data_IF_726973841536
#
_entry.id   IF_726973841536
#
_cell.length_a   1.000
_cell.length_b   1.000
_cell.length_c   1.000
_cell.angle_alpha   90.00
_cell.angle_beta   90.00
_cell.angle_gamma   90.00
#
_symmetry.space_group_name_H-M   'P 1'
#
loop_
_entity.id
_entity.type
_entity.pdbx_description
1 polymer ?
#
# COMPACT_ATOMS: atom_id res chain seq x y z
N UNK A 1 -17.73 -24.98 53.12
CA UNK A 1 -16.82 -25.36 51.45
C UNK A 1 -17.02 -24.24 50.94
N UNK A 2 -16.24 -23.44 50.93
CA UNK A 2 -16.08 -22.32 49.96
C UNK A 2 -15.32 -22.06 48.94
N UNK A 3 -16.29 -22.68 47.57
CA UNK A 3 -15.96 -22.95 46.35
C UNK A 3 -15.15 -21.40 45.80
N UNK A 4 -14.28 -21.33 46.04
CA UNK A 4 -13.42 -19.67 45.52
C UNK A 4 -13.24 -20.20 43.67
N UNK A 5 -13.82 -19.49 43.11
CA UNK A 5 -13.90 -19.50 41.27
C UNK A 5 -12.53 -18.71 41.17
N UNK A 6 -11.53 -19.64 40.63
CA UNK A 6 -10.36 -19.01 39.94
C UNK A 6 -11.06 -18.71 38.80
N UNK A 7 -10.55 -17.19 38.35
CA UNK A 7 -10.85 -16.39 37.16
C UNK A 7 -9.62 -16.65 36.19
N UNK A 8 -9.77 -17.49 35.44
CA UNK A 8 -8.70 -18.06 34.27
C UNK A 8 -8.31 -16.43 33.66
N UNK A 9 -6.68 -15.86 33.92
CA UNK A 9 -6.53 -14.81 33.39
C UNK A 9 -6.40 -15.09 31.34
N UNK A 10 -7.46 -15.17 30.67
CA UNK A 10 -6.82 -14.49 29.39
C UNK A 10 -5.32 -14.41 29.35
N UNK A 11 -4.78 -14.83 28.35
CA UNK A 11 -3.49 -14.53 28.04
C UNK A 11 -3.43 -13.50 26.86
N UNK A 12 -3.23 -12.40 27.78
CA UNK A 12 -3.18 -10.96 26.20
C UNK A 12 -1.75 -11.37 25.78
N UNK A 13 -1.94 -11.73 24.52
CA UNK A 13 -0.96 -11.91 23.65
C UNK A 13 0.08 -10.42 24.13
N UNK A 14 0.99 -10.40 24.05
CA UNK A 14 2.11 -9.18 24.22
C UNK A 14 1.83 -9.18 22.77
N UNK A 15 1.91 -7.50 22.44
CA UNK A 15 2.54 -7.34 20.72
C UNK A 15 3.90 -7.66 20.89
N UNK A 16 4.14 -8.69 19.55
CA UNK A 16 5.48 -8.91 19.43
C UNK A 16 6.50 -7.30 18.75
N UNK A 17 7.52 -7.41 19.53
CA UNK A 17 8.39 -6.66 18.99
C UNK A 17 8.33 -6.18 17.27
N UNK A 18 8.04 -7.29 16.49
CA UNK A 18 7.47 -6.98 15.28
C UNK A 18 6.41 -6.11 14.82
N UNK A 19 6.17 -5.35 15.58
CA UNK A 19 4.76 -4.58 15.06
C UNK A 19 5.61 -2.90 15.31
N UNK A 20 6.50 -2.47 15.08
CA UNK A 20 6.90 -1.14 15.37
C UNK A 20 7.62 -0.92 14.07
N UNK A 21 7.15 0.25 13.37
CA UNK A 21 7.19 1.08 12.19
C UNK A 21 8.54 1.63 12.87
N UNK A 22 9.83 1.95 12.13
CA UNK A 22 10.55 3.11 12.22
C UNK A 22 10.22 4.34 12.01
N UNK A 23 10.79 5.22 13.04
CA UNK A 23 10.72 6.65 13.45
C UNK A 23 11.31 7.16 11.81
N UNK A 24 10.40 8.71 11.35
CA UNK A 24 10.71 9.32 10.42
C UNK A 24 12.49 9.67 10.46
N UNK A 25 13.10 10.05 9.15
CA UNK A 25 14.23 10.86 9.81
C UNK A 25 14.47 11.68 9.46
N UNK A 26 15.83 12.93 9.68
CA UNK A 26 15.83 13.71 8.05
C UNK A 26 15.88 13.37 6.85
N UNK A 27 14.49 14.18 5.96
CA UNK A 27 14.88 13.67 4.39
C UNK A 27 13.46 13.25 4.49
N UNK A 28 13.25 12.88 3.28
CA UNK A 28 11.93 11.74 2.73
C UNK A 28 11.69 10.50 3.15
N UNK A 29 11.33 10.16 4.19
CA UNK A 29 10.98 8.46 4.25
C UNK A 29 9.65 8.37 3.70
N UNK A 30 9.92 6.75 2.84
CA UNK A 30 8.50 6.43 2.46
C UNK A 30 7.78 5.47 3.74
N UNK A 31 6.37 5.64 4.12
CA UNK A 31 5.37 4.40 4.85
C UNK A 31 4.59 3.82 3.79
N UNK A 32 4.56 2.55 3.90
CA UNK A 32 3.68 1.66 2.81
C UNK A 32 2.89 1.05 3.74
N UNK A 33 1.39 1.39 3.23
CA UNK A 33 0.31 0.89 3.99
C UNK A 33 -0.51 0.02 2.33
N UNK A 34 -0.50 -1.66 2.87
CA UNK A 34 -0.50 -2.64 1.70
C UNK A 34 -2.01 -3.68 2.20
N UNK A 35 -2.93 -3.68 1.41
CA UNK A 35 -4.34 -4.51 1.90
C UNK A 35 -4.93 -4.92 0.68
N UNK A 36 -5.47 -6.59 0.91
CA UNK A 36 -5.55 -7.74 0.23
C UNK A 36 -7.03 -7.41 0.33
N UNK A 37 -8.52 -7.06 0.45
CA UNK A 37 -9.69 -6.78 0.56
C UNK A 37 -10.31 -7.86 0.38
N UNK A 38 -10.35 -8.53 -0.51
CA UNK A 38 -11.22 -10.10 -0.74
C UNK A 38 -10.58 -11.19 -0.25
N UNK A 39 -11.10 -11.83 0.73
CA UNK A 39 -10.41 -12.96 1.25
C UNK A 39 -10.87 -14.59 0.50
N UNK A 40 -11.68 -14.57 -0.17
CA UNK A 40 -12.02 -15.74 -1.19
C UNK A 40 -11.52 -16.23 -1.76
N UNK A 41 -10.52 -14.97 -2.62
CA UNK A 41 -9.74 -15.73 -3.69
C UNK A 41 -7.78 -14.57 -2.93
N UNK A 42 -6.83 -16.32 -3.42
CA UNK A 42 -5.51 -15.52 -2.72
C UNK A 42 -4.54 -14.62 -4.01
N UNK A 43 -4.95 -14.32 -4.92
CA UNK A 43 -4.88 -13.11 -5.70
C UNK A 43 -4.38 -11.64 -5.33
N UNK A 44 -5.25 -11.57 -4.01
CA UNK A 44 -5.44 -10.39 -3.71
C UNK A 44 -4.32 -10.08 -2.03
N UNK A 45 -4.30 -11.54 -1.76
CA UNK A 45 -3.09 -11.57 -0.93
C UNK A 45 -1.83 -11.20 -1.23
N UNK A 46 -1.41 -12.15 -2.54
CA UNK A 46 -0.46 -12.07 -2.80
C UNK A 46 0.09 -11.00 -3.53
N UNK A 47 -1.15 -10.61 -4.37
CA UNK A 47 -0.80 -8.81 -4.86
C UNK A 47 -0.44 -8.26 -4.13
N UNK A 48 -1.06 -8.07 -2.54
CA UNK A 48 -0.85 -7.02 -1.45
C UNK A 48 0.70 -7.68 -1.14
N UNK A 49 1.19 -8.55 -0.42
CA UNK A 49 2.26 -8.91 -0.45
C UNK A 49 3.65 -8.96 -1.31
N UNK A 50 2.83 -9.16 -2.61
CA UNK A 50 4.22 -8.79 -3.37
C UNK A 50 4.31 -7.04 -3.79
N UNK A 51 3.34 -6.22 -3.62
CA UNK A 51 3.18 -4.97 -3.85
C UNK A 51 4.41 -4.40 -2.88
N UNK A 52 4.07 -4.65 -1.73
CA UNK A 52 4.64 -3.86 -0.31
C UNK A 52 5.71 -4.10 -0.51
N UNK A 53 6.75 -5.71 -1.01
CA UNK A 53 8.16 -5.77 -1.19
C UNK A 53 8.88 -5.25 -2.45
N UNK A 54 8.01 -4.90 -3.47
CA UNK A 54 8.48 -4.23 -4.33
C UNK A 54 8.28 -2.62 -3.83
N UNK A 55 7.61 -2.32 -3.68
CA UNK A 55 7.68 -0.69 -3.38
C UNK A 55 8.99 -0.70 -2.44
N UNK A 56 8.72 -1.35 -1.05
CA UNK A 56 10.00 -1.53 0.25
C UNK A 56 11.14 -1.49 -0.74
N UNK A 57 11.60 -2.68 -1.54
CA UNK A 57 12.79 -2.64 -2.40
C UNK A 57 12.88 -1.16 -3.08
N UNK A 58 12.44 -0.82 -3.90
CA UNK A 58 12.46 0.20 -5.40
C UNK A 58 12.43 1.52 -4.31
N UNK A 59 11.76 1.91 -3.34
CA UNK A 59 11.61 2.69 -2.66
C UNK A 59 12.50 2.94 -1.28
N UNK A 60 12.91 2.00 -1.11
CA UNK A 60 14.29 1.78 -0.35
C UNK A 60 13.62 2.26 1.52
N UNK A 61 12.97 1.79 1.61
CA UNK A 61 11.49 1.88 3.02
C UNK A 61 11.43 0.60 3.94
N UNK A 62 12.65 0.28 3.75
CA UNK A 62 12.29 -0.74 4.96
C UNK A 62 12.56 -0.86 6.25
N UNK A 63 11.52 -1.35 6.52
CA UNK A 63 10.66 -0.95 8.60
C UNK A 63 9.93 -0.14 8.65
N UNK A 64 9.38 0.17 7.19
CA UNK A 64 8.25 1.22 7.32
C UNK A 64 6.57 0.63 6.75
N UNK A 65 6.69 -0.51 6.83
CA UNK A 65 5.77 -1.22 5.40
C UNK A 65 4.87 -2.04 6.69
N UNK A 66 3.83 -1.59 6.16
CA UNK A 66 2.18 -2.75 7.08
C UNK A 66 1.81 -3.03 5.94
N UNK A 67 1.48 -5.08 5.80
CA UNK A 67 0.55 -5.85 5.26
C UNK A 67 -0.46 -6.19 6.21
N UNK A 68 -1.67 -5.86 5.60
CA UNK A 68 -2.80 -6.84 6.01
C UNK A 68 -3.83 -7.09 4.84
N UNK A 69 -4.49 -8.96 4.71
CA UNK A 69 -4.76 -9.05 3.90
C UNK A 69 -6.03 -10.19 4.93
N UNK A 70 -7.36 -9.84 3.79
CA UNK A 70 -8.15 -11.19 4.33
C UNK A 70 -8.13 -12.32 3.46
N UNK A 71 -8.67 -13.55 4.46
CA UNK A 71 -8.52 -15.10 3.76
C UNK A 71 -9.57 -15.74 4.03
N UNK A 72 -10.49 -16.66 3.67
CA UNK A 72 -11.43 -17.74 3.86
C UNK A 72 -11.63 -17.29 5.29
N UNK A 73 -10.47 -17.56 6.44
CA UNK A 73 -10.57 -18.33 7.66
C UNK A 73 -9.57 -16.99 8.51
N UNK A 74 -9.28 -15.55 7.99
CA UNK A 74 -9.18 -14.04 8.80
C UNK A 74 -8.98 -13.26 8.27
N UNK A 75 -9.46 -12.24 9.25
CA UNK A 75 -9.52 -11.16 8.98
C UNK A 75 -8.79 -10.13 9.21
N UNK A 76 -7.88 -9.87 8.19
CA UNK A 76 -6.42 -9.32 8.27
C UNK A 76 -6.36 -7.64 7.71
N UNK A 77 -7.69 -7.38 7.01
CA UNK A 77 -8.02 -6.29 6.07
C UNK A 77 -9.19 -5.81 6.56
N UNK A 78 -9.88 -5.64 7.51
CA UNK A 78 -10.79 -5.09 8.65
C UNK A 78 -11.14 -3.13 8.47
N UNK A 79 -12.18 -2.97 8.08
CA UNK A 79 -11.89 -1.16 8.12
C UNK A 79 -11.28 -1.18 9.74
N UNK A 80 -11.74 -1.73 10.76
CA UNK A 80 -10.74 -1.59 11.88
C UNK A 80 -9.12 -1.92 12.08
N UNK A 81 -8.87 -2.84 11.81
CA UNK A 81 -7.56 -3.32 10.99
C UNK A 81 -6.84 -1.91 10.47
N UNK A 82 -7.43 -1.49 8.95
CA UNK A 82 -7.15 -0.35 8.17
C UNK A 82 -6.78 0.82 8.85
N UNK A 83 -7.72 0.98 9.96
CA UNK A 83 -7.38 1.93 10.95
C UNK A 83 -6.69 2.28 11.59
N UNK A 84 -6.30 0.96 12.38
CA UNK A 84 -5.01 0.51 13.41
C UNK A 84 -3.67 1.06 12.73
N UNK A 85 -3.79 0.54 11.08
CA UNK A 85 -2.55 0.53 10.78
C UNK A 85 -2.15 2.32 10.47
N UNK A 86 -3.37 2.76 10.21
CA UNK A 86 -3.36 4.22 9.65
C UNK A 86 -3.28 5.36 11.07
N UNK A 87 -3.80 4.82 12.07
CA UNK A 87 -2.92 5.08 13.08
C UNK A 87 -1.85 4.92 13.66
N UNK A 88 -1.21 3.62 13.25
CA UNK A 88 0.22 3.47 13.74
C UNK A 88 1.34 4.24 12.93
N UNK A 89 1.06 4.55 11.49
CA UNK A 89 1.74 5.27 10.14
C UNK A 89 1.70 7.04 11.07
N UNK A 90 0.75 7.36 11.98
CA UNK A 90 0.16 8.45 12.27
C UNK A 90 1.27 8.81 12.81
N UNK A 91 1.80 7.52 14.11
CA UNK A 91 2.11 8.19 15.20
C UNK A 91 4.00 8.50 15.11
N UNK A 92 4.42 7.88 13.98
CA UNK A 92 5.64 8.28 13.61
C UNK A 92 6.18 8.96 12.28
N UNK A 93 5.19 9.12 11.75
CA UNK A 93 5.22 9.75 9.87
C UNK A 93 5.52 11.82 10.30
N UNK A 94 6.62 12.24 9.41
CA UNK A 94 6.44 13.14 9.81
C UNK A 94 6.11 14.11 8.45
N UNK A 95 5.43 15.71 8.67
CA UNK A 95 5.13 16.14 7.42
C UNK A 95 6.23 16.14 6.17
N UNK A 96 7.20 15.79 6.19
CA UNK A 96 7.96 15.88 5.13
C UNK A 96 7.82 14.58 4.49
N UNK A 97 7.53 13.42 5.10
CA UNK A 97 7.18 12.52 4.37
C UNK A 97 6.68 11.62 3.47
N UNK A 98 6.09 10.62 3.36
CA UNK A 98 5.41 9.85 1.73
C UNK A 98 4.48 9.01 2.73
N UNK A 99 3.12 8.83 2.46
CA UNK A 99 2.45 7.74 2.90
C UNK A 99 1.62 7.39 1.27
N UNK A 100 2.45 5.93 1.34
CA UNK A 100 1.95 4.69 0.12
C UNK A 100 0.47 3.81 1.13
N UNK A 101 -0.73 4.28 0.01
CA UNK A 101 -1.92 3.12 0.27
C UNK A 101 -2.13 2.44 -0.49
N UNK A 102 -1.66 1.10 -0.37
CA UNK A 102 -2.23 0.04 -1.37
C UNK A 102 -3.89 -0.64 -1.32
N UNK A 103 -4.50 -0.83 -2.14
CA UNK A 103 -5.43 -1.51 -2.37
C UNK A 103 -5.65 -2.37 -3.12
N UNK A 104 -5.90 -3.48 -2.88
CA UNK A 104 -6.69 -4.67 -4.13
C UNK A 104 -7.67 -5.79 -3.68
N UNK A 105 -8.41 -5.38 -4.84
CA UNK A 105 -9.86 -6.14 -4.10
C UNK A 105 -10.46 -6.38 -5.58
N UNK A 106 -12.05 -6.70 -5.38
CA UNK A 106 -13.63 -6.53 -6.60
C UNK A 106 -13.40 -5.29 -6.34
N UNK A 107 -13.78 -4.60 -6.91
CA UNK A 107 -14.36 -3.13 -7.29
C UNK A 107 -15.94 -2.88 -7.66
N UNK A 108 -16.96 -2.08 -7.39
CA UNK A 108 -17.89 -1.11 -8.22
C UNK A 108 -17.32 0.19 -7.91
N UNK A 109 -18.67 0.96 -8.96
CA UNK A 109 -18.70 2.54 -8.77
C UNK A 109 -18.53 2.56 -7.50
N UNK A 110 -19.06 2.08 -6.19
CA UNK A 110 -19.33 2.82 -4.77
C UNK A 110 -17.99 3.11 -4.66
N UNK A 111 -17.02 1.98 -4.80
CA UNK A 111 -15.59 1.47 -4.71
C UNK A 111 -14.73 0.54 -4.46
N UNK A 112 -14.32 -0.17 -3.61
CA UNK A 112 -13.41 -1.90 -3.60
C UNK A 112 -13.97 -2.39 -2.41
N UNK A 113 -14.50 -3.21 -2.78
CA UNK A 113 -14.98 -4.45 -1.67
C UNK A 113 -14.12 -4.87 -0.65
N UNK A 114 -14.49 -4.86 0.63
CA UNK A 114 -13.91 -5.67 1.57
C UNK A 114 -14.94 -6.74 2.33
N UNK A 115 -14.20 -7.52 1.79
CA UNK A 115 -14.98 -9.08 2.18
C UNK A 115 -13.86 -10.32 3.62
N UNK A 116 -14.14 -10.01 4.60
CA UNK A 116 -13.68 -10.78 5.58
C UNK A 116 -14.31 -12.15 6.50
N UNK A 117 -14.55 -13.07 6.02
CA UNK A 117 -14.62 -14.15 6.60
C UNK A 117 -15.85 -13.95 6.09
N UNK A 118 -17.60 -13.81 6.99
CA UNK A 118 -18.91 -13.63 6.78
C UNK A 118 -19.30 -12.08 6.28
N UNK A 119 -18.11 -11.34 6.55
CA UNK A 119 -18.31 -9.76 6.68
C UNK A 119 -18.14 -9.22 4.96
N UNK A 120 -19.24 -8.49 4.43
CA UNK A 120 -19.20 -8.09 3.32
C UNK A 120 -19.51 -6.73 3.18
N UNK A 121 -18.46 -5.57 3.00
CA UNK A 121 -18.39 -3.92 2.81
C UNK A 121 -17.52 -3.75 1.85
N UNK A 122 -18.00 -2.27 2.07
CA UNK A 122 -17.54 -1.63 1.25
C UNK A 122 -16.58 -0.42 1.38
N UNK A 123 -14.91 -0.10 0.69
CA UNK A 123 -14.82 1.06 1.70
C UNK A 123 -14.98 2.04 0.10
N UNK A 124 -15.26 3.30 0.36
CA UNK A 124 -15.42 4.22 -0.89
C UNK A 124 -14.35 5.52 -0.93
N UNK A 125 -14.18 6.05 -1.83
CA UNK A 125 -13.27 7.25 -1.82
C UNK A 125 -13.30 8.13 -0.21
N UNK A 126 -14.36 7.94 -0.02
CA UNK A 126 -14.73 8.87 1.69
C UNK A 126 -14.51 8.52 2.54
N UNK A 127 -13.83 7.14 2.77
CA UNK A 127 -13.73 5.98 3.54
C UNK A 127 -12.11 6.16 3.37
N UNK A 128 -11.16 6.53 2.41
CA UNK A 128 -9.74 6.77 2.27
C UNK A 128 -9.39 7.63 2.39
N UNK A 129 -10.29 9.06 1.97
CA UNK A 129 -10.35 10.54 2.35
C UNK A 129 -10.21 10.33 3.88
N UNK A 130 -11.19 9.77 4.32
CA UNK A 130 -11.44 10.28 6.13
C UNK A 130 -9.82 9.26 6.54
N UNK A 131 -9.45 8.30 6.44
CA UNK A 131 -8.21 7.72 6.82
C UNK A 131 -7.06 8.29 6.67
N UNK A 132 -6.94 9.05 5.27
CA UNK A 132 -5.80 9.62 4.79
C UNK A 132 -5.50 11.14 6.12
N UNK A 133 -6.56 11.49 6.07
CA UNK A 133 -6.67 12.61 7.23
C UNK A 133 -6.38 12.64 8.07
N UNK A 134 -6.80 11.04 8.46
CA UNK A 134 -6.07 10.35 10.09
C UNK A 134 -4.59 9.89 9.90
N UNK A 135 -3.97 9.87 9.38
CA UNK A 135 -2.72 9.49 8.77
C UNK A 135 -2.17 10.64 9.45
N UNK A 136 -2.41 12.04 9.43
CA UNK A 136 -1.71 12.83 9.55
C UNK A 136 -0.53 12.80 7.66
N UNK A 137 -0.37 12.47 7.19
CA UNK A 137 0.38 12.14 6.07
C UNK A 137 0.39 13.43 5.24
N UNK A 138 1.47 14.20 4.88
CA UNK A 138 1.40 15.40 3.67
C UNK A 138 0.76 15.23 2.26
N UNK A 139 1.79 14.12 2.25
CA UNK A 139 2.21 13.43 0.99
C UNK A 139 1.68 12.10 0.75
N UNK A 140 0.76 12.36 -0.63
CA UNK A 140 0.00 10.77 -0.14
C UNK A 140 0.47 10.27 -1.48
N UNK A 141 0.08 8.85 -1.60
CA UNK A 141 0.20 7.81 -3.05
C UNK A 141 -1.23 7.09 -2.59
N UNK A 142 -2.10 7.01 -3.48
CA UNK A 142 -2.98 5.94 -3.25
C UNK A 142 -2.99 4.97 -4.33
N UNK A 143 -2.69 4.15 -4.41
CA UNK A 143 -2.80 2.71 -5.77
C UNK A 143 -4.13 1.73 -5.14
N UNK A 144 -4.78 1.57 -6.37
CA UNK A 144 -5.93 0.87 -5.97
C UNK A 144 -6.46 -0.09 -7.31
N UNK A 145 -5.87 -1.00 -7.10
CA UNK A 145 -6.16 -2.57 -7.64
C UNK A 145 -7.45 -2.99 -7.88
N UNK A 146 -8.54 -2.29 -8.93
CA UNK A 146 -9.76 -3.23 -8.55
C UNK A 146 -10.71 -2.59 -9.66
N UNK A 147 -11.98 -3.32 -10.00
CA UNK A 147 -12.75 -2.99 -11.16
C UNK A 147 -13.26 -1.39 -11.05
N UNK A 148 -13.26 -0.31 -11.33
CA UNK A 148 -13.76 0.96 -11.43
C UNK A 148 -13.17 1.83 -10.54
N UNK A 149 -12.03 1.43 -10.74
CA UNK A 149 -10.85 2.14 -9.82
C UNK A 149 -10.96 3.27 -9.69
N UNK A 150 -11.12 4.13 -11.35
CA UNK A 150 -10.99 5.66 -11.41
C UNK A 150 -12.15 6.51 -10.15
N UNK A 151 -12.84 5.82 -9.90
CA UNK A 151 -13.50 6.47 -8.93
C UNK A 151 -13.02 6.91 -7.83
N UNK A 152 -12.00 6.49 -7.25
CA UNK A 152 -10.73 6.97 -6.32
C UNK A 152 -9.97 8.31 -6.96
N UNK A 153 -9.59 8.01 -7.54
CA UNK A 153 -8.77 9.13 -8.77
C UNK A 153 -9.56 10.53 -9.02
N UNK A 154 -10.60 10.58 -8.92
CA UNK A 154 -11.88 11.15 -8.82
C UNK A 154 -12.50 12.16 -7.84
N UNK A 155 -12.37 11.83 -6.93
CA UNK A 155 -12.54 12.25 -5.60
C UNK A 155 -11.09 12.04 -4.80
N UNK A 156 -10.21 11.53 -5.15
CA UNK A 156 -9.03 12.00 -4.15
C UNK A 156 -8.09 12.40 -4.54
N UNK A 157 -7.54 13.27 -5.74
CA UNK A 157 -6.26 13.45 -6.44
C UNK A 157 -5.97 14.86 -6.65
N UNK A 158 -5.12 15.76 -5.55
CA UNK A 158 -4.94 17.08 -5.76
C UNK A 158 -3.16 17.17 -5.80
N UNK A 159 -2.95 17.97 -5.59
CA UNK A 159 -1.39 18.18 -6.14
C UNK A 159 -0.10 17.61 -5.17
N UNK A 160 -1.14 16.99 -3.73
CA UNK A 160 -0.45 15.98 -2.45
C UNK A 160 -0.97 15.01 -2.21
N UNK A 161 -1.80 14.19 -3.38
CA UNK A 161 -2.19 13.10 -3.58
C UNK A 161 -1.96 12.85 -5.02
N UNK A 162 -1.24 11.83 -4.93
CA UNK A 162 -1.03 11.26 -6.21
C UNK A 162 -2.22 10.03 -6.31
N UNK A 163 -2.48 9.63 -7.02
CA UNK A 163 -3.80 8.45 -6.69
C UNK A 163 -3.35 7.48 -8.76
N UNK A 164 -3.03 6.17 -8.07
CA UNK A 164 -2.70 5.34 -9.85
C UNK A 164 -4.08 4.28 -9.69
N UNK A 165 -4.63 4.03 -10.51
CA UNK A 165 -5.93 3.17 -10.58
C UNK A 165 -5.50 2.14 -11.87
N UNK A 166 -6.12 0.85 -11.68
CA UNK A 166 -5.86 -0.12 -12.53
C UNK A 166 -6.72 -0.26 -13.26
N UNK A 167 -8.10 0.66 -13.53
CA UNK A 167 -8.97 0.59 -14.38
C UNK A 167 -9.41 1.83 -14.29
N UNK A 168 -10.22 2.37 -15.24
CA UNK A 168 -11.10 3.93 -15.33
C UNK A 168 -12.23 3.21 -14.47
N UNK A 169 -13.11 4.55 -14.20
CA UNK A 169 -14.44 4.70 -13.19
C UNK A 169 -15.49 3.98 -13.70
N UNK A 170 -15.52 3.83 -15.34
CA UNK A 170 -16.30 3.09 -15.93
C UNK A 170 -16.29 1.46 -16.25
N UNK A 171 -14.83 1.13 -16.20
CA UNK A 171 -14.39 0.09 -16.69
C UNK A 171 -13.69 -1.01 -15.65
N UNK A 172 -14.01 -2.51 -16.06
CA UNK A 172 -13.17 -3.56 -15.78
C UNK A 172 -12.03 -3.43 -15.25
N UNK A 173 -10.96 -4.32 -14.16
CA UNK A 173 -9.84 -4.82 -14.51
C UNK A 173 -9.80 -6.15 -14.09
N UNK A 174 -8.31 -7.12 -14.88
CA UNK A 174 -8.14 -8.27 -15.22
C UNK A 174 -7.64 -8.52 -14.03
N UNK A 175 -7.53 -10.08 -14.41
CA UNK A 175 -6.68 -10.87 -14.02
C UNK A 175 -6.25 -11.74 -12.41
N UNK A 176 -8.03 -11.23 -11.92
CA UNK A 176 -8.20 -11.66 -10.34
C UNK A 176 -8.68 -12.99 -9.98
N UNK A 177 -8.29 -14.02 -11.02
CA UNK A 177 -8.37 -15.71 -10.83
C UNK A 177 -7.64 -15.62 -9.31
N UNK A 178 -8.66 -16.70 -8.79
CA UNK A 178 -8.13 -17.87 -7.46
C UNK A 178 -6.80 -18.45 -7.62
N UNK A 179 -5.85 -18.37 -6.89
CA UNK A 179 -4.29 -18.89 -7.14
C UNK A 179 -3.65 -18.16 -8.16
N UNK A 180 -3.90 -17.17 -8.89
CA UNK A 180 -3.22 -16.49 -9.53
C UNK A 180 -2.42 -15.58 -8.47
N UNK A 181 -1.33 -15.37 -8.66
CA UNK A 181 0.05 -14.49 -7.80
C UNK A 181 -0.20 -12.98 -8.40
N UNK A 182 -0.78 -12.62 -9.38
CA UNK A 182 -1.07 -10.82 -9.82
C UNK A 182 -2.03 -10.85 -10.16
N UNK A 183 -3.17 -9.68 -9.56
CA UNK A 183 -3.95 -9.04 -11.44
C UNK A 183 -3.16 -8.36 -11.98
N UNK A 184 -3.96 -8.09 -13.52
CA UNK A 184 -3.04 -7.81 -14.88
C UNK A 184 -2.20 -6.46 -14.34
N UNK A 185 -3.03 -5.48 -13.72
CA UNK A 185 -2.21 -4.21 -13.10
C UNK A 185 -1.13 -4.61 -12.23
N UNK A 186 -1.05 -5.43 -10.88
CA UNK A 186 -0.74 -5.48 -9.93
C UNK A 186 1.31 -6.08 -10.94
N UNK A 187 0.97 -7.53 -12.23
CA UNK A 187 2.10 -7.69 -12.69
C UNK A 187 2.74 -6.57 -13.59
N UNK A 188 1.60 -5.92 -14.39
CA UNK A 188 2.48 -4.45 -14.79
C UNK A 188 3.55 -4.05 -13.98
N UNK A 189 2.82 -3.31 -13.01
CA UNK A 189 2.94 -1.94 -12.38
C UNK A 189 4.10 -2.75 -11.14
N UNK A 190 3.81 -3.16 -10.30
CA UNK A 190 4.68 -4.20 -9.16
C UNK A 190 5.89 -4.83 -10.27
N UNK A 191 5.14 -5.85 -10.51
CA UNK A 191 6.03 -7.08 -10.66
C UNK A 191 7.53 -6.78 -11.95
N UNK A 192 6.70 -6.20 -13.00
CA UNK A 192 7.72 -5.57 -13.52
C UNK A 192 8.42 -4.61 -14.08
N UNK A 193 7.42 -2.77 -14.25
CA UNK A 193 8.20 -2.04 -13.91
C UNK A 193 8.46 -1.25 -12.90
N UNK A 194 8.35 -1.68 -11.68
CA UNK A 194 8.36 -0.88 -10.64
C UNK A 194 9.93 -1.18 -10.27
N UNK A 195 9.88 -2.61 -10.12
CA UNK A 195 11.52 -3.55 -10.40
C UNK A 195 12.74 -2.68 -10.98
N UNK A 196 12.62 -1.76 -11.85
CA UNK A 196 13.73 -1.57 -12.78
C UNK A 196 13.41 -0.01 -12.87
N UNK A 197 12.33 0.38 -12.31
CA UNK A 197 11.95 2.16 -11.87
C UNK A 197 11.41 2.57 -10.94
N UNK A 198 11.88 3.28 -10.20
CA UNK A 198 11.66 4.01 -8.81
C UNK A 198 10.94 5.38 -8.95
N UNK A 199 10.50 6.02 -10.71
CA UNK A 199 9.42 7.22 -10.23
C UNK A 199 8.37 6.29 -10.96
N UNK A 200 7.08 6.75 -10.02
CA UNK A 200 5.69 5.95 -9.85
C UNK A 200 5.46 6.57 -11.44
N UNK A 201 5.66 7.73 -12.02
CA UNK A 201 5.00 7.94 -12.99
C UNK A 201 5.57 7.15 -14.22
N UNK A 202 6.75 7.09 -14.67
CA UNK A 202 7.39 6.02 -15.28
C UNK A 202 6.72 4.99 -15.60
N UNK A 203 7.58 4.28 -14.16
CA UNK A 203 6.79 2.92 -14.36
C UNK A 203 4.98 2.56 -14.44
N UNK A 204 4.44 3.23 -14.02
CA UNK A 204 2.61 3.62 -14.70
C UNK A 204 2.81 3.55 -15.99
N UNK A 205 3.48 4.31 -16.82
CA UNK A 205 3.37 4.70 -18.42
C UNK A 205 4.08 3.40 -18.80
N UNK A 206 5.09 2.87 -17.88
CA UNK A 206 5.24 1.26 -19.10
C UNK A 206 4.10 0.16 -18.73
N UNK A 207 3.59 0.24 -17.28
CA UNK A 207 2.42 -0.52 -17.12
C UNK A 207 1.84 -0.06 -17.70
N UNK A 208 1.13 0.71 -17.95
CA UNK A 208 -0.56 1.13 -18.97
C UNK A 208 -0.22 0.31 -20.44
N UNK A 209 0.91 0.36 -21.24
CA UNK A 209 1.03 -0.06 -21.95
C UNK A 209 1.59 -1.57 -21.93
N UNK A 210 1.97 -2.29 -20.78
CA UNK A 210 2.15 -3.37 -20.79
C UNK A 210 -0.02 -3.86 -20.33
N UNK A 211 -0.11 -3.75 -19.73
CA UNK A 211 -1.52 -3.67 -19.36
C UNK A 211 -2.92 -3.77 -20.74
N UNK A 212 -2.26 -2.72 -21.48
CA UNK A 212 -3.14 -2.62 -22.72
C UNK A 212 -2.73 -3.88 -23.55
N UNK A 213 -1.84 -3.56 -24.23
CA UNK A 213 -1.48 -5.41 -24.74
C UNK A 213 -1.43 -6.39 -24.06
N UNK A 214 -1.95 -6.50 -23.13
CA UNK A 214 -2.18 -7.63 -22.56
C UNK A 214 -3.43 -8.05 -22.62
N UNK A 215 -4.46 -7.11 -22.66
CA UNK A 215 -5.89 -7.28 -22.87
C UNK A 215 -6.41 -6.88 -24.13
N UNK A 216 -5.68 -6.27 -25.00
CA UNK A 216 -5.80 -6.81 -26.84
C UNK A 216 -5.70 -8.08 -27.01
N UNK A 217 -4.70 -9.32 -26.60
CA UNK A 217 -4.17 -10.18 -27.37
C UNK A 217 -4.78 -11.01 -26.61
N UNK A 218 -5.59 -11.09 -24.91
CA UNK A 218 -6.54 -11.72 -24.52
C UNK A 218 -8.05 -11.24 -24.52
N UNK A 219 -8.38 -10.39 -25.71
CA UNK A 219 -9.43 -9.67 -26.33
C UNK A 219 -10.59 -8.96 -25.01
N UNK A 220 -9.73 -8.31 -24.29
CA UNK A 220 -10.74 -7.80 -23.63
C UNK A 220 -10.72 -6.25 -23.90
N UNK A 221 -11.88 -5.90 -23.11
CA UNK A 221 -11.90 -4.50 -23.11
C UNK A 221 -10.87 -3.74 -22.42
N UNK A 222 -10.34 -2.12 -22.66
CA UNK A 222 -9.34 -1.83 -22.20
C UNK A 222 -9.92 -1.42 -20.61
N UNK A 223 -9.14 -1.77 -19.46
CA UNK A 223 -9.56 -1.35 -18.66
C UNK A 223 -9.07 0.01 -18.31
N UNK A 224 -8.47 1.12 -18.70
CA UNK A 224 -7.41 2.41 -19.08
C UNK A 224 -7.11 2.55 -17.42
N UNK A 225 -6.16 2.10 -17.12
CA UNK A 225 -5.37 2.61 -15.90
C UNK A 225 -5.17 3.89 -15.81
N UNK A 226 -5.14 4.50 -15.16
CA UNK A 226 -5.28 5.94 -14.67
C UNK A 226 -4.09 6.04 -13.59
N UNK A 227 -3.47 7.51 -14.01
CA UNK A 227 -2.96 8.06 -12.63
C UNK A 227 -3.35 10.03 -12.90
N UNK A 228 -3.80 10.48 -11.41
CA UNK A 228 -3.58 11.38 -11.60
C UNK A 228 -3.02 12.43 -10.03
N UNK A 229 -3.00 13.64 -10.48
CA UNK A 229 -3.12 14.57 -9.22
C UNK A 229 -1.13 14.38 -8.34
N UNK A 230 -0.70 14.62 -7.64
CA UNK A 230 0.48 14.56 -7.42
C UNK A 230 1.28 15.10 -7.81
N UNK A 231 1.28 16.30 -8.32
CA UNK A 231 2.39 17.23 -8.34
C UNK A 231 3.98 17.31 -7.24
N UNK A 232 3.41 17.64 -6.54
CA UNK A 232 4.57 18.05 -5.39
C UNK A 232 5.03 16.88 -4.96
N UNK A 233 3.96 15.46 -4.81
CA UNK A 233 4.57 14.16 -4.37
C UNK A 233 5.67 13.14 -5.03
N UNK A 234 5.56 13.50 -6.42
CA UNK A 234 6.38 13.19 -7.41
C UNK A 234 7.62 14.08 -7.26
N UNK A 235 7.39 15.50 -7.32
CA UNK A 235 8.81 16.27 -7.14
C UNK A 235 9.50 16.00 -5.74
N UNK A 236 8.99 15.49 -4.52
CA UNK A 236 9.37 15.07 -3.53
C UNK A 236 10.10 13.62 -3.46
N UNK A 237 9.15 12.25 -3.94
CA UNK A 237 9.98 11.43 -4.72
C UNK A 237 10.79 11.52 -5.26
N UNK A 238 11.13 12.38 -6.20
CA UNK A 238 12.16 12.34 -7.45
C UNK A 238 14.03 12.97 -6.68
N UNK A 239 13.69 14.12 -5.54
CA UNK A 239 14.53 14.51 -5.35
C UNK A 239 15.40 13.30 -4.30
N UNK A 240 14.30 12.76 -3.26
CA UNK A 240 14.66 11.65 -2.96
C UNK A 240 15.25 10.38 -3.40
N UNK A 241 14.98 10.39 -4.58
CA UNK A 241 15.74 9.34 -5.37
C UNK A 241 17.31 10.01 -5.92
N UNK A 242 17.23 11.24 -5.84
CA UNK A 242 19.24 11.57 -6.13
C UNK A 242 19.46 11.64 -4.97
N UNK A 243 18.72 11.53 -3.65
CA UNK A 243 19.65 11.76 -2.63
C UNK A 243 20.49 10.64 -1.84
N UNK A 244 22.22 11.14 -1.80
CA UNK A 244 22.80 9.90 -1.19
C UNK A 244 22.41 9.26 -0.13
N UNK A 245 22.62 8.12 -0.32
CA UNK A 245 22.24 6.80 0.67
C UNK A 245 23.17 7.95 1.92
N UNK A 246 22.65 8.16 2.82
CA UNK A 246 22.96 8.64 3.89
C UNK A 246 23.47 7.12 4.84
N UNK A 247 24.71 7.36 4.74
CA UNK A 247 25.97 6.39 5.35
C UNK A 247 25.66 6.66 6.82
N UNK A 248 24.75 5.19 7.60
CA UNK A 248 24.55 5.27 8.74
C UNK A 248 26.67 5.08 8.95
N UNK A 249 27.14 6.39 9.85
CA UNK A 249 28.26 6.23 10.32
C UNK A 249 28.08 5.45 11.61
N UNK A 250 28.41 3.79 11.10
CA UNK A 250 28.99 2.83 12.41
C UNK A 250 29.86 3.73 13.16
N UNK A 251 29.35 4.52 14.15
CA UNK A 251 30.08 4.69 15.38
C UNK A 251 31.31 4.00 15.40
N UNK A 252 32.77 4.23 15.87
CA UNK A 252 34.01 3.64 16.35
C UNK A 252 33.43 2.70 16.84
N UNK A 253 33.45 1.22 17.27
CA UNK A 253 33.82 0.26 18.13
C UNK A 253 34.63 0.84 18.82
N UNK A 254 34.69 1.01 20.42
CA UNK A 254 35.45 1.09 21.43
C UNK A 254 36.79 0.82 21.19
N UNK A 255 37.88 1.36 20.99
CA UNK A 255 39.10 1.53 20.77
C UNK A 255 39.78 1.60 19.14
N UNK A 256 38.91 2.27 18.54
CA UNK A 256 39.77 2.81 16.93
C UNK A 256 39.56 4.37 17.49
N UNK A 257 40.68 5.19 16.66
CA UNK A 257 40.84 6.40 16.83
C UNK A 257 39.68 7.06 15.52
N UNK A 258 39.62 8.43 15.76
CA UNK A 258 38.79 9.00 14.78
C UNK A 258 39.05 9.03 13.50
N UNK A 259 38.61 8.16 12.58
CA UNK A 259 38.79 9.03 11.07
C UNK A 259 37.75 9.90 10.95
N UNK A 260 38.67 11.12 10.25
CA UNK A 260 37.69 12.29 9.49
C UNK A 260 36.58 11.67 8.69
N UNK A 261 35.62 12.07 8.68
CA UNK A 261 34.42 12.35 7.89
C UNK A 261 35.23 12.62 6.09
#
# INVERSE_FOLDING_TARGET
MVLSIGLSSAGLAQPSSANRLAPSRPGTDVYILSFGLWGPQSVFESEAKGAARVLEASLRSKGRTIVGFNTKRRAGATPQTIRNAVQTVGRVIDSDDVLIFFLTSHGSSEGAAIVAQDDHMIITPDNVQHLLQESGARYRVVIVSACYSGVFARKLADERTLVITAASADRSSFGCRDGATWTYFGDAFFNKAMRSESRLDVAFEKARLLVTRREQREGFDSSNPQIAGGSEVLARLGERATAPEQQTCRGPRANAQPAAC
#
